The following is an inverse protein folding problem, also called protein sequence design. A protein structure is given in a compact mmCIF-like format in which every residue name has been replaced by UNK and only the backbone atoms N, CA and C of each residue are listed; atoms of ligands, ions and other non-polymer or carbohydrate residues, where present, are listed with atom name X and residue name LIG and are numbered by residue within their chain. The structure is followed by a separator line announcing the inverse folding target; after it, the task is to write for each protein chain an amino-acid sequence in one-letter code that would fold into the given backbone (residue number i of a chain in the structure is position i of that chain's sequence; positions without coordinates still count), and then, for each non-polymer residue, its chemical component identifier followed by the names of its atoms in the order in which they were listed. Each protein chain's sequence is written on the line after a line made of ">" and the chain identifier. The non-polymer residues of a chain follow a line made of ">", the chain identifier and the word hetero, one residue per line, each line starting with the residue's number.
data_IF_889774078677
#
_entry.id   IF_889774078677
#
_cell.length_a   1.000
_cell.length_b   1.000
_cell.length_c   1.000
_cell.angle_alpha   90.00
_cell.angle_beta   90.00
_cell.angle_gamma   90.00
#
_symmetry.space_group_name_H-M   'P 1'
#
loop_
_entity.id
_entity.type
_entity.pdbx_description
1 polymer ?
#
# COMPACT_ATOMS: atom_id res chain seq x y z
N UNK A 1 9.67 -26.91 38.13
CA UNK A 1 8.24 -26.97 37.12
C UNK A 1 7.44 -26.42 38.20
N UNK A 2 6.65 -24.95 38.32
CA UNK A 2 5.87 -23.91 38.44
C UNK A 2 4.50 -25.15 38.76
N UNK A 3 4.10 -24.88 39.65
CA UNK A 3 3.32 -25.74 40.57
C UNK A 3 1.68 -24.76 39.76
N UNK A 4 0.91 -25.74 38.70
CA UNK A 4 -0.04 -25.03 37.94
C UNK A 4 -1.55 -24.66 39.04
N UNK A 5 -1.35 -25.61 40.17
CA UNK A 5 -2.31 -25.50 41.08
C UNK A 5 -2.15 -24.05 41.98
N UNK A 6 -1.46 -23.19 41.90
CA UNK A 6 -1.31 -22.01 42.55
C UNK A 6 -1.78 -20.93 41.49
N UNK A 7 -2.57 -20.79 40.65
CA UNK A 7 -2.42 -20.04 39.35
C UNK A 7 -4.02 -19.35 39.34
N UNK A 8 -3.74 -17.82 40.08
CA UNK A 8 -5.40 -17.44 40.01
C UNK A 8 -5.59 -16.95 38.65
N UNK A 9 -6.83 -17.45 38.31
CA UNK A 9 -7.07 -16.97 36.69
C UNK A 9 -7.05 -15.65 36.38
N UNK A 10 -7.16 -14.86 35.39
CA UNK A 10 -7.27 -13.25 34.99
C UNK A 10 -8.85 -12.73 35.57
N UNK A 11 -9.93 -13.70 35.63
CA UNK A 11 -11.61 -13.52 35.88
C UNK A 11 -11.23 -13.25 37.40
N UNK A 12 -10.69 -13.49 38.34
CA UNK A 12 -11.09 -13.66 40.11
C UNK A 12 -9.73 -12.91 39.87
N UNK A 13 -9.15 -11.71 39.92
CA UNK A 13 -8.57 -11.02 39.80
C UNK A 13 -8.24 -9.44 39.98
N UNK A 14 -8.20 -8.36 40.86
CA UNK A 14 -9.26 -7.55 41.28
C UNK A 14 -8.60 -6.12 39.54
N UNK A 15 -9.00 -5.35 39.73
CA UNK A 15 -8.53 -4.81 38.36
C UNK A 15 -6.98 -4.01 38.90
N UNK A 16 -6.64 -3.34 39.96
CA UNK A 16 -5.59 -2.79 40.25
C UNK A 16 -4.41 -4.10 40.39
N UNK A 17 -4.73 -5.45 40.52
CA UNK A 17 -3.66 -6.51 40.36
C UNK A 17 -3.62 -7.13 39.20
N UNK A 18 -4.56 -6.77 38.29
CA UNK A 18 -4.59 -7.25 36.61
C UNK A 18 -3.41 -5.83 35.77
N UNK A 19 -3.55 -4.82 36.22
CA UNK A 19 -2.77 -3.31 36.01
C UNK A 19 -1.23 -3.54 35.76
N UNK A 20 -0.99 -4.42 37.66
CA UNK A 20 0.08 -4.31 37.93
C UNK A 20 0.80 -5.40 37.75
N UNK A 21 0.35 -6.35 36.97
CA UNK A 21 0.43 -7.57 36.23
C UNK A 21 1.28 -7.18 34.54
N UNK A 22 -0.25 -6.52 34.64
CA UNK A 22 0.71 -6.14 32.73
C UNK A 22 2.01 -5.05 32.92
N UNK A 23 1.68 -3.97 33.82
CA UNK A 23 2.91 -3.26 33.59
C UNK A 23 4.19 -4.13 34.18
N UNK A 24 4.46 -4.77 34.78
CA UNK A 24 5.32 -6.14 35.34
C UNK A 24 5.98 -6.61 33.69
N UNK A 25 4.53 -7.10 33.44
CA UNK A 25 5.10 -7.93 31.79
C UNK A 25 5.55 -7.11 30.34
N UNK A 26 4.91 -5.37 30.70
CA UNK A 26 5.28 -4.49 29.52
C UNK A 26 7.10 -4.47 30.22
N UNK A 27 7.16 -4.16 30.76
CA UNK A 27 8.74 -3.81 31.38
C UNK A 27 9.38 -5.02 31.35
N UNK A 28 9.17 -6.46 31.59
CA UNK A 28 9.94 -7.24 31.14
C UNK A 28 10.56 -7.57 29.95
N UNK A 29 9.09 -7.32 29.02
CA UNK A 29 9.55 -7.91 27.40
C UNK A 29 9.84 -6.69 26.88
N UNK A 30 10.19 -5.46 27.93
CA UNK A 30 10.89 -4.21 26.78
C UNK A 30 12.45 -4.65 27.26
N UNK A 31 12.29 -5.08 28.51
CA UNK A 31 13.87 -5.50 28.80
C UNK A 31 14.68 -6.56 27.64
N UNK A 32 14.07 -7.44 28.23
CA UNK A 32 14.32 -8.67 26.79
C UNK A 32 14.01 -8.27 25.42
N UNK A 33 13.52 -6.95 24.86
CA UNK A 33 13.49 -6.64 23.48
C UNK A 33 15.02 -5.51 23.47
N UNK A 34 15.30 -5.09 24.27
CA UNK A 34 16.51 -3.81 24.19
C UNK A 34 17.84 -4.93 24.35
N UNK A 35 18.01 -5.86 25.28
CA UNK A 35 18.71 -6.66 25.26
C UNK A 35 19.15 -7.64 23.68
N UNK A 36 17.83 -8.03 23.41
CA UNK A 36 18.34 -8.89 22.45
C UNK A 36 18.53 -7.88 20.70
N UNK A 37 18.02 -6.65 20.83
CA UNK A 37 18.56 -5.75 20.39
C UNK A 37 20.11 -5.66 20.18
N UNK A 38 20.75 -5.06 21.21
CA UNK A 38 21.81 -5.13 21.62
C UNK A 38 22.88 -5.98 21.39
N UNK A 39 22.05 -7.08 21.75
CA UNK A 39 23.26 -8.57 21.07
C UNK A 39 22.74 -8.63 19.91
N UNK A 40 22.00 -8.46 18.67
CA UNK A 40 21.93 -8.50 17.67
C UNK A 40 22.97 -7.42 16.92
N UNK A 41 23.01 -6.32 17.59
CA UNK A 41 24.00 -5.26 17.02
C UNK A 41 25.86 -5.37 17.17
N UNK A 42 25.84 -6.15 18.44
CA UNK A 42 27.15 -6.45 18.58
C UNK A 42 27.88 -7.80 17.72
N UNK A 43 26.52 -8.95 17.49
CA UNK A 43 26.45 -9.55 16.70
C UNK A 43 27.42 -8.91 15.33
N UNK A 44 26.33 -8.03 14.88
CA UNK A 44 26.59 -7.54 13.57
C UNK A 44 27.87 -6.69 13.73
N UNK A 45 28.63 -5.81 14.42
CA UNK A 45 30.28 -5.45 14.76
C UNK A 45 30.95 -6.50 14.52
N UNK A 46 30.59 -8.07 15.56
CA UNK A 46 31.76 -8.79 15.34
C UNK A 46 31.72 -9.30 13.68
N UNK A 47 30.59 -9.41 13.15
CA UNK A 47 30.47 -9.85 11.73
C UNK A 47 31.38 -8.83 10.96
N UNK A 48 31.36 -8.15 10.61
CA UNK A 48 31.71 -6.70 9.58
C UNK A 48 33.31 -6.58 10.59
N UNK A 49 33.58 -7.12 11.33
CA UNK A 49 35.20 -6.83 11.30
C UNK A 49 36.29 -8.14 10.98
N UNK A 50 37.15 -7.15 10.41
CA UNK A 50 38.00 -8.70 9.61
C UNK A 50 38.53 -9.71 9.90
N UNK A 51 38.37 -10.76 9.06
CA UNK A 51 38.96 -11.98 9.57
C UNK A 51 40.48 -11.80 10.06
N UNK A 52 40.49 -12.54 11.37
CA UNK A 52 41.72 -13.14 11.52
C UNK A 52 42.98 -13.57 10.16
N UNK A 53 44.28 -13.31 10.75
CA UNK A 53 45.40 -13.72 9.82
C UNK A 53 45.51 -14.82 8.89
N UNK A 54 44.75 -16.04 10.22
CA UNK A 54 44.93 -17.60 9.43
C UNK A 54 43.92 -18.01 8.99
N UNK A 55 42.53 -17.27 8.88
CA UNK A 55 41.83 -17.46 8.26
C UNK A 55 41.74 -16.45 6.85
N UNK A 56 42.47 -15.43 6.84
CA UNK A 56 42.46 -14.83 5.70
C UNK A 56 43.22 -15.80 4.29
N UNK A 57 44.06 -16.07 4.84
CA UNK A 57 45.09 -17.23 3.89
C UNK A 57 43.92 -18.16 3.26
N UNK A 58 43.06 -18.79 4.14
CA UNK A 58 42.10 -19.98 3.69
C UNK A 58 41.16 -18.88 2.58
N UNK A 59 40.56 -18.22 3.32
CA UNK A 59 39.31 -16.78 2.10
C UNK A 59 39.48 -16.90 0.88
N UNK A 60 41.57 -16.72 1.05
CA UNK A 60 42.22 -16.05 -0.25
C UNK A 60 41.73 -17.33 -1.23
N UNK A 61 42.42 -18.27 -0.75
CA UNK A 61 42.37 -19.32 -2.09
C UNK A 61 40.78 -19.94 -1.97
N UNK A 62 39.63 -19.92 -1.51
CA UNK A 62 38.78 -19.49 -1.88
C UNK A 62 37.87 -18.84 -3.26
N UNK A 63 39.07 -18.11 -3.29
CA UNK A 63 38.49 -17.09 -4.09
C UNK A 63 37.97 -15.68 -3.39
N UNK A 64 38.07 -15.47 -2.17
CA UNK A 64 37.17 -14.17 -1.21
C UNK A 64 39.11 -13.37 -1.18
N UNK A 65 37.59 -11.87 -1.97
CA UNK A 65 39.06 -10.93 -2.01
C UNK A 65 39.32 -10.67 -0.10
N UNK A 66 40.88 -9.80 -0.46
CA UNK A 66 41.17 -9.13 1.08
C UNK A 66 40.07 -8.20 1.59
N UNK A 67 39.47 -7.42 0.55
CA UNK A 67 38.07 -6.37 1.16
C UNK A 67 37.01 -7.37 1.93
N UNK A 68 36.95 -8.41 1.06
CA UNK A 68 35.42 -9.14 1.40
C UNK A 68 35.87 -10.17 2.77
N UNK A 69 37.18 -10.23 3.24
CA UNK A 69 37.70 -11.09 4.38
C UNK A 69 37.41 -10.82 5.47
N UNK A 70 36.07 -11.16 6.15
CA UNK A 70 35.70 -10.44 7.20
C UNK A 70 35.00 -11.78 7.97
N UNK A 71 34.82 -11.92 9.08
CA UNK A 71 33.94 -12.84 9.89
C UNK A 71 32.84 -13.41 9.37
N UNK A 72 32.06 -12.60 8.85
CA UNK A 72 31.12 -13.08 7.92
C UNK A 72 31.72 -14.45 6.99
N UNK A 73 32.43 -13.93 6.48
CA UNK A 73 33.20 -14.55 5.52
C UNK A 73 33.51 -16.07 6.06
N UNK A 74 34.04 -15.83 7.40
CA UNK A 74 34.75 -16.84 7.88
C UNK A 74 33.55 -18.06 7.99
N UNK A 75 32.39 -17.92 9.02
CA UNK A 75 31.27 -18.17 9.41
C UNK A 75 30.99 -19.25 7.69
N UNK A 76 30.47 -18.31 7.01
CA UNK A 76 30.08 -19.15 5.28
C UNK A 76 31.13 -19.95 4.90
N UNK A 77 32.59 -19.86 4.98
CA UNK A 77 33.45 -20.94 4.91
C UNK A 77 33.12 -22.14 5.22
N UNK A 78 33.24 -21.79 6.76
CA UNK A 78 32.83 -22.77 7.81
C UNK A 78 31.94 -24.19 7.68
N UNK A 79 30.84 -23.20 7.63
CA UNK A 79 29.71 -24.07 7.09
C UNK A 79 29.66 -25.09 5.79
N UNK A 80 29.87 -24.15 4.45
CA UNK A 80 30.70 -24.94 3.67
C UNK A 80 31.41 -26.08 3.86
N UNK A 81 32.82 -25.99 4.46
CA UNK A 81 33.66 -26.66 4.80
C UNK A 81 33.04 -28.22 5.53
N UNK A 82 31.85 -28.19 6.20
CA UNK A 82 31.02 -29.09 6.92
C UNK A 82 30.08 -29.70 5.79
N UNK A 83 29.30 -28.85 5.18
CA UNK A 83 28.23 -29.05 4.23
C UNK A 83 29.55 -30.39 3.37
N UNK A 84 30.44 -29.85 2.08
CA UNK A 84 30.96 -31.07 1.82
C UNK A 84 31.76 -32.65 2.31
N UNK A 85 31.75 -32.26 3.56
CA UNK A 85 31.98 -33.30 4.59
C UNK A 85 30.91 -34.38 4.65
N UNK A 86 30.07 -33.93 4.63
CA UNK A 86 28.61 -34.89 4.63
C UNK A 86 27.82 -34.89 5.88
N UNK A 87 27.91 -33.25 6.10
CA UNK A 87 27.43 -32.89 7.45
C UNK A 87 25.57 -32.34 6.98
N UNK A 88 24.79 -32.88 6.96
CA UNK A 88 23.70 -32.61 7.06
C UNK A 88 22.99 -31.55 7.23
N UNK A 89 23.16 -30.93 8.73
CA UNK A 89 22.86 -29.65 9.09
C UNK A 89 23.65 -28.70 8.38
N UNK A 90 24.63 -28.93 8.44
CA UNK A 90 25.36 -27.96 7.30
C UNK A 90 25.09 -27.41 5.70
N UNK A 91 24.43 -28.66 5.29
CA UNK A 91 23.90 -28.88 3.77
C UNK A 91 23.02 -27.83 4.14
N UNK A 92 21.96 -28.28 4.80
CA UNK A 92 20.48 -27.67 5.25
C UNK A 92 21.14 -26.11 5.08
N UNK A 93 21.96 -25.85 5.99
CA UNK A 93 22.43 -24.31 6.29
C UNK A 93 22.88 -23.50 5.17
N UNK A 94 23.64 -24.08 4.02
CA UNK A 94 24.39 -23.94 3.21
C UNK A 94 23.24 -23.49 2.16
N UNK A 95 22.07 -24.93 1.38
CA UNK A 95 21.11 -24.68 0.99
C UNK A 95 20.55 -22.84 1.30
N UNK A 96 19.68 -22.99 2.94
CA UNK A 96 19.17 -21.65 3.22
C UNK A 96 20.14 -20.32 2.72
N UNK A 97 21.43 -20.38 2.60
CA UNK A 97 22.16 -19.39 2.28
C UNK A 97 21.94 -19.09 0.81
N UNK A 98 22.38 -20.20 -0.22
CA UNK A 98 22.29 -20.02 -1.48
C UNK A 98 20.96 -19.58 -1.78
N UNK A 99 19.92 -20.35 -1.12
CA UNK A 99 18.38 -20.04 -1.49
C UNK A 99 18.24 -18.42 -1.29
N UNK A 100 18.42 -18.07 -0.27
CA UNK A 100 18.38 -16.38 0.21
C UNK A 100 19.20 -15.54 -0.63
N UNK A 101 20.72 -15.70 -1.49
CA UNK A 101 21.33 -15.10 -2.85
C UNK A 101 20.77 -15.53 -3.79
N UNK A 102 20.17 -16.27 -3.99
CA UNK A 102 19.34 -17.06 -5.13
C UNK A 102 17.35 -16.13 -5.06
N UNK A 103 17.30 -15.94 -4.36
CA UNK A 103 16.06 -14.59 -3.66
C UNK A 103 16.00 -13.57 -3.66
N UNK A 104 17.24 -13.31 -3.57
CA UNK A 104 17.52 -11.67 -4.21
C UNK A 104 17.69 -11.03 -5.61
N UNK A 105 17.75 -12.30 -6.31
CA UNK A 105 17.55 -11.41 -7.77
C UNK A 105 16.40 -11.67 -8.88
N UNK A 106 15.62 -12.35 -8.34
CA UNK A 106 14.63 -12.75 -8.94
C UNK A 106 13.23 -11.33 -8.33
N UNK A 107 13.52 -10.53 -8.93
CA UNK A 107 12.31 -9.53 -8.46
C UNK A 107 10.65 -10.55 -8.37
N UNK A 108 9.61 -9.68 -7.32
CA UNK A 108 8.35 -10.44 -6.99
C UNK A 108 7.67 -10.18 -8.61
N UNK A 109 6.81 -10.90 -9.11
CA UNK A 109 6.02 -10.25 -10.13
C UNK A 109 4.56 -10.59 -9.81
N UNK A 110 3.31 -9.49 -10.27
CA UNK A 110 2.25 -9.89 -9.89
C UNK A 110 2.07 -11.46 -10.65
N UNK A 111 0.97 -12.01 -10.21
CA UNK A 111 0.52 -12.89 -10.84
C UNK A 111 -0.67 -12.60 -11.83
N UNK A 112 -0.32 -13.70 -13.13
CA UNK A 112 -1.47 -13.05 -14.18
C UNK A 112 -2.90 -13.36 -13.79
N UNK A 113 -3.35 -14.03 -12.68
CA UNK A 113 -4.52 -14.22 -12.34
C UNK A 113 -4.73 -13.31 -11.63
N UNK A 114 -4.59 -11.83 -11.11
CA UNK A 114 -4.70 -10.93 -10.28
C UNK A 114 -4.95 -9.62 -11.16
N UNK A 115 -4.60 -9.73 -12.35
CA UNK A 115 -4.63 -8.46 -13.16
C UNK A 115 -5.91 -8.89 -14.53
N UNK A 116 -6.55 -7.99 -14.17
CA UNK A 116 -7.84 -7.67 -15.30
C UNK A 116 -7.46 -6.95 -16.27
N UNK A 117 -7.68 -7.29 -17.53
CA UNK A 117 -7.26 -7.83 -19.02
C UNK A 117 -6.66 -5.77 -18.98
N UNK A 118 -7.55 -4.66 -18.71
CA UNK A 118 -6.59 -3.29 -18.85
C UNK A 118 -6.02 -3.13 -18.26
N UNK A 119 -5.33 -3.97 -17.14
CA UNK A 119 -4.40 -3.72 -16.42
C UNK A 119 -2.91 -4.25 -17.25
N UNK A 120 -2.78 -5.04 -17.56
CA UNK A 120 -1.91 -6.26 -17.96
C UNK A 120 -0.60 -4.93 -18.81
N UNK A 121 -0.71 -4.11 -19.61
CA UNK A 121 0.27 -3.81 -20.46
C UNK A 121 0.55 -2.20 -19.74
N UNK A 122 -0.22 -1.47 -18.89
CA UNK A 122 0.05 -0.27 -17.59
C UNK A 122 1.10 -1.24 -16.83
N UNK A 123 0.74 -2.52 -16.30
CA UNK A 123 1.43 -3.11 -15.26
C UNK A 123 2.69 -3.05 -15.89
N UNK A 124 3.11 -3.63 -16.93
CA UNK A 124 4.78 -3.82 -17.20
C UNK A 124 5.57 -2.15 -17.80
N UNK A 125 4.79 -1.30 -17.90
CA UNK A 125 5.24 0.29 -18.00
C UNK A 125 5.45 1.23 -16.74
N UNK A 126 5.29 0.44 -15.65
CA UNK A 126 5.31 1.05 -14.59
C UNK A 126 6.70 1.47 -14.07
N UNK A 127 6.93 2.44 -13.97
CA UNK A 127 8.63 2.84 -13.58
C UNK A 127 8.69 4.44 -12.33
N UNK A 128 9.59 4.34 -12.06
CA UNK A 128 9.63 5.12 -11.03
C UNK A 128 9.29 6.95 -11.26
N UNK A 129 9.28 7.84 -10.73
CA UNK A 129 9.08 9.02 -10.77
C UNK A 129 8.20 9.61 -11.99
N UNK A 130 7.17 8.45 -12.23
CA UNK A 130 5.76 8.74 -13.16
C UNK A 130 4.75 8.60 -11.74
N UNK A 131 4.17 10.04 -12.35
CA UNK A 131 2.56 9.88 -11.48
C UNK A 131 1.72 9.44 -12.62
N UNK A 132 0.95 8.30 -12.01
CA UNK A 132 -0.03 7.27 -12.96
C UNK A 132 -1.53 7.57 -11.85
N UNK A 133 -2.26 7.80 -12.68
CA UNK A 133 -3.49 8.48 -13.03
C UNK A 133 -4.45 7.31 -13.53
N UNK A 134 -4.92 6.43 -12.05
CA UNK A 134 -6.55 4.99 -12.66
C UNK A 134 -7.26 6.29 -12.76
N UNK A 135 -8.18 6.23 -13.44
CA UNK A 135 -9.89 7.10 -13.40
C UNK A 135 -10.31 6.17 -14.56
N UNK A 136 -11.70 6.32 -14.54
CA UNK A 136 -13.02 5.15 -15.28
C UNK A 136 -14.07 4.60 -14.50
N UNK A 137 -15.06 3.87 -14.75
CA UNK A 137 -15.82 3.58 -13.84
C UNK A 137 -16.41 3.11 -13.16
N UNK A 138 -17.49 2.38 -12.36
CA UNK A 138 -17.22 1.70 -11.69
C UNK A 138 -17.11 0.09 -11.83
N UNK A 139 -16.67 -0.68 -11.11
CA UNK A 139 -16.20 -1.32 -11.54
C UNK A 139 -15.27 -2.11 -12.25
N UNK A 140 -14.10 -0.69 -12.46
CA UNK A 140 -13.10 -0.81 -13.22
C UNK A 140 -11.74 -1.20 -12.61
N UNK A 141 -12.08 -1.92 -11.76
CA UNK A 141 -10.85 -2.58 -10.85
C UNK A 141 -9.23 -1.78 -10.37
N UNK A 142 -9.85 -0.13 -10.29
CA UNK A 142 -8.58 0.66 -10.36
C UNK A 142 -7.72 0.37 -9.20
N UNK A 143 -8.52 0.56 -7.85
CA UNK A 143 -8.63 0.17 -6.54
C UNK A 143 -7.59 -1.15 -6.38
N UNK A 144 -8.69 -1.96 -6.91
CA UNK A 144 -8.14 -3.53 -6.76
C UNK A 144 -6.25 -3.52 -7.59
N UNK A 145 -5.99 -3.00 -8.37
CA UNK A 145 -4.75 -2.94 -9.22
C UNK A 145 -3.65 -2.04 -8.55
N UNK A 146 -4.28 -0.85 -7.62
CA UNK A 146 -3.00 -0.16 -7.61
C UNK A 146 -2.87 -0.67 -5.93
N UNK A 147 -3.72 -1.66 -5.32
CA UNK A 147 -3.52 -2.35 -4.02
C UNK A 147 -2.41 -3.78 -4.55
N UNK A 148 -2.47 -4.30 -5.19
CA UNK A 148 -1.82 -5.56 -6.03
C UNK A 148 -0.31 -4.74 -5.99
N UNK A 149 0.01 -3.76 -7.13
CA UNK A 149 0.88 -2.93 -7.42
C UNK A 149 1.70 -2.44 -5.98
N UNK A 150 0.94 -1.90 -5.47
CA UNK A 150 1.82 -1.58 -3.95
C UNK A 150 2.39 -2.77 -3.16
N UNK A 151 1.93 -4.13 -3.48
CA UNK A 151 2.17 -5.19 -2.63
C UNK A 151 3.74 -5.69 -3.29
N UNK A 152 3.16 -5.41 -4.28
CA UNK A 152 4.38 -6.33 -5.52
C UNK A 152 6.17 -4.88 -4.83
N UNK A 153 5.59 -4.01 -5.36
CA UNK A 153 6.12 -2.58 -5.15
C UNK A 153 7.31 -2.56 -4.01
N UNK A 154 6.21 -3.08 -2.45
CA UNK A 154 7.15 -3.08 -1.38
C UNK A 154 8.01 -4.43 -0.87
N UNK A 155 8.26 -5.48 -2.09
CA UNK A 155 8.84 -7.05 -1.81
C UNK A 155 10.12 -6.10 -2.91
N UNK A 156 9.94 -5.72 -3.89
CA UNK A 156 10.76 -5.36 -4.42
C UNK A 156 11.51 -3.94 -4.04
N UNK A 157 11.54 -3.19 -3.25
CA UNK A 157 12.30 -1.73 -3.19
C UNK A 157 11.90 -2.04 -1.89
N UNK A 158 13.33 -2.74 -0.64
CA UNK A 158 13.42 -3.08 0.63
C UNK A 158 13.98 -1.41 1.32
N UNK A 159 13.93 -0.64 0.93
CA UNK A 159 13.82 0.99 1.65
C UNK A 159 12.92 1.58 1.13
N UNK A 160 11.57 1.22 0.53
CA UNK A 160 10.48 2.37 0.54
C UNK A 160 9.76 1.82 1.25
N UNK A 161 8.66 2.99 1.90
CA UNK A 161 7.41 2.52 2.35
C UNK A 161 6.55 3.22 2.02
N UNK A 162 5.23 2.92 2.04
CA UNK A 162 4.14 3.27 1.29
C UNK A 162 3.33 4.13 2.36
N UNK A 163 3.04 5.32 1.92
CA UNK A 163 1.63 5.92 2.31
C UNK A 163 0.31 6.08 1.43
N UNK A 164 -0.83 5.24 1.99
CA UNK A 164 -2.18 5.18 1.40
C UNK A 164 -2.83 6.68 2.05
N UNK A 165 -3.77 7.35 0.91
CA UNK A 165 -4.44 8.47 1.49
C UNK A 165 -6.17 8.65 1.32
N UNK A 166 -6.66 9.37 1.63
CA UNK A 166 -7.80 9.70 1.63
C UNK A 166 -8.64 10.91 2.33
N UNK A 167 -9.51 11.47 1.50
CA UNK A 167 -9.87 12.61 1.97
C UNK A 167 -10.44 12.48 3.63
N UNK A 168 -11.04 11.78 3.89
CA UNK A 168 -12.09 11.70 5.23
C UNK A 168 -11.17 10.39 6.12
N UNK A 169 -10.71 10.93 7.37
CA UNK A 169 -9.91 9.69 7.79
C UNK A 169 -10.81 8.56 8.28
N UNK A 170 -12.05 8.83 8.96
CA UNK A 170 -13.38 7.78 9.24
C UNK A 170 -13.21 6.57 8.16
N UNK A 171 -12.92 7.01 6.75
CA UNK A 171 -13.30 5.98 6.06
C UNK A 171 -12.17 4.88 5.19
N UNK A 172 -10.96 5.38 6.05
CA UNK A 172 -9.30 4.67 5.28
C UNK A 172 -9.76 2.96 6.04
N UNK A 173 -10.59 2.62 7.28
CA UNK A 173 -10.37 0.77 8.09
C UNK A 173 -11.27 0.23 6.63
N UNK A 174 -12.33 1.01 6.17
CA UNK A 174 -12.83 -0.04 5.47
C UNK A 174 -13.21 0.50 3.94
N UNK A 175 -12.33 1.10 3.51
CA UNK A 175 -12.00 1.33 2.37
C UNK A 175 -10.57 0.87 1.82
N UNK A 176 -9.82 1.45 1.57
CA UNK A 176 -8.29 0.99 1.44
C UNK A 176 -7.36 0.29 2.13
N UNK A 177 -7.83 0.19 3.80
CA UNK A 177 -7.13 -0.79 4.67
C UNK A 177 -7.72 -2.23 4.04
N UNK A 178 -9.07 -2.04 4.23
CA UNK A 178 -9.02 -3.54 4.14
C UNK A 178 -9.08 -3.65 2.34
N UNK A 179 -9.29 -3.02 1.50
CA UNK A 179 -8.63 -3.15 0.21
C UNK A 179 -7.13 -3.66 -0.21
N UNK A 180 -6.06 -3.03 1.18
CA UNK A 180 -5.06 -3.89 0.88
C UNK A 180 -5.04 -4.74 1.65
N UNK A 181 -5.47 -5.46 2.62
CA UNK A 181 -5.61 -6.74 3.46
C UNK A 181 -6.06 -7.38 2.74
N UNK A 182 -7.31 -7.56 1.51
CA UNK A 182 -8.08 -8.33 0.75
C UNK A 182 -7.13 -8.44 -0.36
N UNK A 183 -6.72 -7.71 -0.92
CA UNK A 183 -5.16 -7.62 -1.98
C UNK A 183 -3.64 -8.76 -1.36
N UNK A 184 -3.40 -8.62 -0.08
CA UNK A 184 -2.47 -9.55 0.28
C UNK A 184 -2.85 -10.61 0.42
N UNK A 185 -4.14 -11.22 0.32
CA UNK A 185 -4.97 -12.28 0.69
C UNK A 185 -4.67 -12.96 -0.67
N UNK A 186 -5.37 -12.23 -1.26
CA UNK A 186 -5.30 -12.91 -2.84
C UNK A 186 -4.01 -13.45 -3.51
N UNK A 187 -2.79 -12.60 -3.01
CA UNK A 187 -1.99 -12.79 -3.65
C UNK A 187 -1.06 -13.81 -3.06
N UNK A 188 -2.00 -15.18 -1.85
CA UNK A 188 -1.36 -15.72 -1.05
C UNK A 188 -0.58 -15.45 0.46
N UNK A 189 -0.29 -13.92 0.64
CA UNK A 189 0.86 -13.04 1.17
C UNK A 189 0.48 -12.64 2.72
N UNK A 190 -0.65 -13.31 3.26
CA UNK A 190 -1.24 -12.92 4.70
C UNK A 190 -0.51 -13.14 5.62
N UNK A 191 0.89 -14.34 6.25
CA UNK A 191 1.94 -14.40 6.33
C UNK A 191 3.44 -14.01 6.15
N UNK A 192 3.38 -12.90 5.43
CA UNK A 192 4.24 -12.05 5.35
C UNK A 192 3.93 -10.86 5.67
N UNK A 193 2.86 -10.35 6.15
CA UNK A 193 2.27 -9.19 6.61
C UNK A 193 1.43 -8.90 7.58
N UNK A 194 2.21 -7.97 8.58
CA UNK A 194 1.30 -7.88 10.01
C UNK A 194 0.34 -6.43 10.02
N UNK A 195 -0.61 -6.83 9.87
CA UNK A 195 -1.76 -5.87 9.85
C UNK A 195 -1.81 -5.39 11.20
N UNK A 196 -2.28 -4.06 11.17
CA UNK A 196 -2.17 -2.96 12.56
C UNK A 196 -3.54 -2.24 12.39
N UNK A 197 -4.47 -2.26 13.64
CA UNK A 197 -6.04 -1.38 13.36
C UNK A 197 -5.67 0.08 14.29
N UNK A 198 -4.75 -0.06 15.40
CA UNK A 198 -4.07 0.95 16.36
C UNK A 198 -2.34 1.07 16.53
N UNK A 199 -1.41 1.12 15.60
CA UNK A 199 -1.87 2.38 14.06
C UNK A 199 -2.94 1.72 13.38
N UNK A 200 -3.19 2.12 12.80
CA UNK A 200 -3.72 1.83 11.21
C UNK A 200 -2.68 1.85 10.46
N UNK A 201 -2.11 0.71 10.06
CA UNK A 201 -1.05 0.58 9.28
C UNK A 201 -0.53 -1.19 9.41
N UNK A 202 0.11 -1.36 7.99
CA UNK A 202 0.62 -2.69 7.22
C UNK A 202 2.21 -3.07 7.32
N UNK A 203 2.44 -3.89 7.78
CA UNK A 203 4.22 -3.90 7.94
C UNK A 203 4.39 -5.39 6.94
N UNK A 204 5.61 -4.80 6.70
CA UNK A 204 5.92 -6.29 5.83
C UNK A 204 7.22 -6.86 6.60
N UNK A 205 6.84 -8.10 7.23
CA UNK A 205 7.43 -8.37 8.41
C UNK A 205 9.13 -8.65 7.53
N UNK A 206 9.44 -9.36 6.43
CA UNK A 206 10.60 -9.71 6.21
C UNK A 206 11.53 -8.55 6.44
N UNK A 207 11.56 -7.11 5.70
CA UNK A 207 12.15 -6.25 5.47
C UNK A 207 12.01 -5.10 6.61
N UNK A 208 11.21 -5.13 7.37
CA UNK A 208 9.78 -3.92 8.20
C UNK A 208 9.32 -2.81 7.41
N UNK A 209 9.49 -3.10 6.56
CA UNK A 209 8.65 -1.73 5.83
C UNK A 209 7.23 -1.34 6.19
N UNK A 210 6.28 -0.06 6.42
CA UNK A 210 5.84 -0.03 6.64
C UNK A 210 4.40 0.62 5.80
N UNK A 211 3.16 0.30 5.87
CA UNK A 211 2.15 0.73 4.58
C UNK A 211 1.54 1.93 5.79
N UNK A 212 1.33 2.78 5.58
CA UNK A 212 0.70 4.11 6.68
C UNK A 212 -0.71 4.35 5.74
N UNK A 213 -1.64 4.73 6.49
CA UNK A 213 -2.67 5.03 6.27
C UNK A 213 -3.37 6.36 6.75
N UNK A 214 -3.16 7.42 6.08
CA UNK A 214 -3.79 8.47 6.65
C UNK A 214 -5.01 9.42 5.81
N UNK A 215 -5.24 10.59 6.48
CA UNK A 215 -7.09 11.22 6.36
C UNK A 215 -6.31 12.61 6.02
N UNK A 216 -6.49 13.16 4.55
CA UNK A 216 -6.26 14.43 4.12
C UNK A 216 -6.83 15.38 5.29
N UNK A 217 -8.26 15.44 5.88
CA UNK A 217 -8.43 16.08 6.81
C UNK A 217 -7.78 16.61 7.56
N UNK A 218 -6.33 16.19 8.37
CA UNK A 218 -5.80 16.40 9.03
C UNK A 218 -4.38 16.25 8.44
N UNK A 219 -3.82 17.55 7.48
CA UNK A 219 -2.72 17.42 6.91
C UNK A 219 -1.46 17.24 8.05
N UNK A 220 -1.35 18.29 8.85
CA UNK A 220 -0.12 17.75 9.84
C UNK A 220 0.17 16.54 10.19
N UNK A 221 -0.56 15.32 10.09
CA UNK A 221 -0.29 14.08 10.39
C UNK A 221 0.43 13.28 9.30
N UNK A 222 0.39 13.79 7.90
CA UNK A 222 1.30 13.55 6.40
C UNK A 222 2.90 14.04 6.88
N UNK A 223 2.68 15.66 7.57
CA UNK A 223 4.21 16.11 7.68
C UNK A 223 4.87 14.81 9.22
N UNK A 224 4.84 14.59 9.84
CA UNK A 224 4.87 14.15 10.77
C UNK A 224 5.31 12.41 10.72
N UNK A 225 4.96 12.24 9.26
CA UNK A 225 5.38 10.68 9.10
C UNK A 225 6.87 10.35 8.94
N UNK A 226 7.52 9.70 9.96
CA UNK A 226 8.85 9.26 10.26
C UNK A 226 9.25 7.97 9.86
N UNK A 227 9.65 7.64 8.97
CA UNK A 227 10.06 5.84 8.77
C UNK A 227 10.85 5.98 10.07
N UNK A 228 11.29 4.41 10.37
CA UNK A 228 12.53 3.88 11.21
C UNK A 228 13.71 3.83 10.05
N UNK A 229 13.44 3.33 9.03
CA UNK A 229 14.60 3.80 7.90
C UNK A 229 14.01 3.88 6.50
N UNK A 230 14.96 3.91 5.38
CA UNK A 230 14.39 4.16 4.30
C UNK A 230 13.55 5.32 3.96
N UNK A 231 13.08 5.34 3.41
CA UNK A 231 12.27 6.72 3.16
C UNK A 231 10.28 6.12 2.56
N UNK A 232 9.34 7.17 2.75
CA UNK A 232 8.49 7.07 1.77
C UNK A 232 7.73 7.10 0.32
N UNK A 233 8.52 6.03 -0.13
CA UNK A 233 8.54 6.15 -1.90
C UNK A 233 7.70 5.59 -2.57
N UNK A 234 6.10 5.28 -2.13
CA UNK A 234 4.92 4.93 -2.89
C UNK A 234 3.94 6.00 -2.12
N UNK A 235 3.42 6.10 -2.76
CA UNK A 235 2.11 7.67 -2.72
C UNK A 235 1.02 6.58 -3.33
N UNK A 236 -0.11 6.80 -2.75
CA UNK A 236 -1.41 6.41 -3.16
C UNK A 236 -2.20 7.10 -2.58
N UNK A 237 -3.13 8.01 -3.60
CA UNK A 237 -4.28 9.14 -3.43
C UNK A 237 -5.60 8.42 -4.00
N UNK A 238 -6.33 7.78 -3.23
CA UNK A 238 -7.21 7.27 -3.28
C UNK A 238 -8.70 7.95 -3.26
N UNK A 239 -9.36 8.08 -4.08
CA UNK A 239 -10.84 8.95 -4.28
C UNK A 239 -9.92 10.37 -4.70
N UNK A 240 -9.50 10.84 -5.31
CA UNK A 240 -8.58 11.98 -5.75
C UNK A 240 -9.62 12.92 -6.01
N UNK A 241 -10.68 13.04 -6.46
CA UNK A 241 -11.66 13.69 -6.97
C UNK A 241 -12.43 14.20 -5.65
N UNK A 242 -12.45 13.88 -4.76
CA UNK A 242 -12.62 14.13 -3.38
C UNK A 242 -11.68 15.18 -2.86
N UNK A 243 -10.33 15.76 -3.63
CA UNK A 243 -9.31 16.38 -2.75
C UNK A 243 -9.89 18.02 -3.35
N UNK A 244 -9.17 18.66 -2.20
CA UNK A 244 -9.82 20.35 -2.29
C UNK A 244 -9.28 20.56 -3.32
N UNK A 245 -8.49 20.12 -4.48
CA UNK A 245 -7.94 20.53 -5.57
C UNK A 245 -6.34 20.47 -5.63
N UNK A 246 -5.89 21.39 -6.89
CA UNK A 246 -4.63 20.72 -7.03
C UNK A 246 -3.23 21.24 -5.76
N UNK A 247 -3.68 22.30 -5.28
CA UNK A 247 -2.58 22.88 -4.45
C UNK A 247 -2.94 21.98 -2.66
N UNK A 248 -3.66 21.48 -2.87
CA UNK A 248 -3.86 20.13 -1.35
C UNK A 248 -3.07 19.20 -2.00
N UNK A 249 -3.14 18.51 -3.42
CA UNK A 249 -2.19 17.29 -4.05
C UNK A 249 -0.57 17.66 -3.71
N UNK A 250 -0.72 18.84 -4.36
CA UNK A 250 1.15 19.44 -4.37
C UNK A 250 1.35 19.46 -2.88
N UNK A 251 0.36 19.57 -1.65
CA UNK A 251 0.93 19.96 -0.65
C UNK A 251 0.99 18.30 -0.07
N UNK A 252 0.14 17.40 -0.68
CA UNK A 252 0.31 16.14 -0.32
C UNK A 252 1.47 15.43 -0.66
N UNK A 253 1.92 15.81 -1.80
CA UNK A 253 3.64 14.84 -2.49
C UNK A 253 4.26 15.60 -2.41
N UNK A 254 4.74 16.82 -1.91
CA UNK A 254 5.77 17.55 -1.13
C UNK A 254 6.07 16.92 0.76
N UNK A 255 4.88 16.57 1.12
CA UNK A 255 5.29 16.08 2.30
C UNK A 255 5.60 14.60 2.29
N UNK A 256 5.22 13.88 1.71
CA UNK A 256 5.02 12.19 1.53
C UNK A 256 6.10 11.81 0.65
N UNK A 257 6.37 11.92 -0.57
CA UNK A 257 7.56 11.55 -1.59
C UNK A 257 8.71 12.61 -1.36
N UNK A 258 9.18 12.30 -0.27
CA UNK A 258 10.66 12.83 0.07
C UNK A 258 11.76 11.69 0.61
N UNK A 259 13.20 12.23 0.45
CA UNK A 259 13.96 11.36 1.34
C UNK A 259 14.41 10.20 0.33
N UNK A 260 14.05 9.96 -0.71
CA UNK A 260 14.92 8.90 -1.93
C UNK A 260 14.76 9.78 -3.60
N UNK A 261 15.94 9.08 -4.20
CA UNK A 261 16.07 9.27 -5.43
C UNK A 261 14.67 8.63 -6.72
N UNK A 262 13.90 7.83 -6.22
CA UNK A 262 12.58 7.18 -7.17
C UNK A 262 11.59 7.21 -6.12
N UNK A 263 10.80 7.33 -6.20
CA UNK A 263 8.68 7.20 -6.69
C UNK A 263 7.87 7.04 -6.66
N UNK A 264 6.92 6.07 -6.85
CA UNK A 264 5.75 5.97 -7.05
C UNK A 264 4.65 6.64 -6.90
N UNK A 265 4.34 7.36 -7.69
CA UNK A 265 2.75 8.22 -7.37
C UNK A 265 1.60 7.95 -8.33
N UNK A 266 1.06 7.01 -7.47
CA UNK A 266 -1.02 6.62 -8.05
C UNK A 266 -1.92 7.11 -7.40
N UNK A 267 -2.92 7.37 -8.37
CA UNK A 267 -4.19 8.75 -8.02
C UNK A 267 -5.36 6.75 -8.20
N UNK A 268 -6.43 6.88 -7.81
CA UNK A 268 -7.34 6.08 -7.78
C UNK A 268 -8.78 6.89 -8.15
N UNK A 269 -9.67 7.49 -8.85
CA UNK A 269 -10.93 7.73 -8.44
C UNK A 269 -11.85 7.40 -9.87
N UNK A 270 -13.46 7.99 -9.55
CA UNK A 270 -14.50 7.86 -10.55
C UNK A 270 -14.73 9.33 -10.99
N UNK A 271 -14.11 9.92 -12.15
CA UNK A 271 -14.42 10.74 -12.73
C UNK A 271 -15.97 11.83 -12.41
N UNK A 272 -16.04 12.82 -11.93
CA UNK A 272 -16.71 13.83 -11.15
C UNK A 272 -17.60 14.16 -12.55
N UNK A 273 -18.98 13.99 -12.96
CA UNK A 273 -19.86 14.20 -13.99
C UNK A 273 -19.69 16.20 -14.37
N UNK A 274 -18.94 16.83 -13.37
CA UNK A 274 -18.93 17.99 -13.98
C UNK A 274 -17.45 17.91 -14.84
N UNK A 275 -17.17 18.39 -16.29
CA UNK A 275 -16.23 18.48 -16.95
C UNK A 275 -15.07 19.47 -16.31
N UNK A 276 -15.92 20.47 -15.54
CA UNK A 276 -15.02 21.65 -15.08
C UNK A 276 -14.05 21.12 -13.29
N UNK A 277 -15.01 19.78 -12.79
CA UNK A 277 -13.63 19.47 -12.10
C UNK A 277 -12.22 19.37 -12.34
N UNK A 278 -11.76 19.72 -11.22
CA UNK A 278 -10.23 19.87 -11.36
C UNK A 278 -9.09 18.69 -11.83
N UNK A 279 -10.09 17.25 -11.57
CA UNK A 279 -9.50 16.21 -11.68
C UNK A 279 -10.06 15.73 -12.65
N UNK A 280 -10.79 16.05 -13.90
CA UNK A 280 -11.10 16.07 -15.16
C UNK A 280 -10.59 17.30 -16.29
N UNK A 281 -10.13 18.36 -15.27
CA UNK A 281 -9.23 19.67 -16.29
C UNK A 281 -7.97 18.78 -16.42
N UNK A 282 -7.52 18.10 -14.90
CA UNK A 282 -5.91 17.52 -14.94
C UNK A 282 -5.46 16.86 -16.42
N UNK A 283 -6.46 16.46 -17.07
CA UNK A 283 -6.19 15.46 -18.34
C UNK A 283 -5.51 16.50 -19.39
N UNK A 284 -6.44 18.03 -19.39
CA UNK A 284 -5.73 18.89 -20.60
C UNK A 284 -5.45 19.51 -20.40
N UNK A 285 -4.23 19.43 -19.43
CA UNK A 285 -2.48 20.07 -19.15
C UNK A 285 -1.74 19.08 -19.25
N UNK A 286 -0.44 18.75 -20.54
CA UNK A 286 0.11 17.79 -21.23
C UNK A 286 1.16 17.96 -19.56
N UNK A 287 1.52 16.51 -19.33
CA UNK A 287 2.42 16.50 -18.59
C UNK A 287 3.53 15.24 -18.65
N UNK A 288 4.62 15.66 -19.23
CA UNK A 288 5.45 14.09 -19.59
C UNK A 288 5.98 13.02 -18.79
N UNK A 289 5.39 13.53 -17.02
CA UNK A 289 5.63 12.60 -16.54
C UNK A 289 4.33 12.60 -15.75
N UNK A 290 3.51 12.35 -16.27
CA UNK A 290 1.96 11.66 -15.70
C UNK A 290 1.26 11.02 -17.24
N UNK A 291 0.93 9.64 -16.44
CA UNK A 291 0.33 8.51 -17.69
C UNK A 291 -0.98 8.63 -16.75
N UNK A 292 -2.12 8.87 -17.73
CA UNK A 292 -3.32 8.57 -17.01
C UNK A 292 -4.02 7.55 -18.00
N UNK A 293 -4.74 6.28 -17.34
CA UNK A 293 -5.15 5.12 -17.41
C UNK A 293 -6.86 4.92 -16.82
N UNK A 294 -7.09 5.05 -18.39
CA UNK A 294 -8.83 4.90 -18.39
C UNK A 294 -9.12 2.81 -18.05
N UNK A 295 -10.43 2.62 -17.29
CA UNK A 295 -10.98 1.49 -17.33
C UNK A 295 -12.27 1.57 -16.72
N UNK A 296 -12.98 0.51 -17.03
CA UNK A 296 -14.17 0.08 -17.09
C UNK A 296 -14.34 -1.53 -16.82
N UNK A 297 -16.20 -1.31 -15.94
CA UNK A 297 -16.01 -2.45 -15.93
C UNK A 297 -16.30 -4.06 -17.01
N UNK A 298 -16.18 -3.21 -18.50
CA UNK A 298 -16.37 -3.91 -19.97
C UNK A 298 -14.67 -4.71 -20.03
N UNK A 299 -13.92 -4.12 -19.22
CA UNK A 299 -12.51 -5.19 -19.42
C UNK A 299 -12.24 -5.64 -18.23
N UNK A 300 -13.08 -6.04 -16.97
CA UNK A 300 -13.12 -6.85 -15.76
C UNK A 300 -13.45 -8.22 -16.38
N UNK A 301 -12.90 -9.36 -15.94
CA UNK A 301 -13.86 -10.51 -15.78
C UNK A 301 -15.09 -10.83 -14.96
N UNK A 302 -16.53 -11.28 -16.02
CA UNK A 302 -17.82 -10.95 -15.15
C UNK A 302 -18.27 -11.69 -14.09
N UNK A 303 -17.11 -12.78 -13.78
CA UNK A 303 -17.43 -13.36 -12.45
C UNK A 303 -16.66 -12.60 -10.94
N UNK A 304 -15.88 -11.49 -11.48
CA UNK A 304 -15.53 -10.92 -10.64
C UNK A 304 -16.20 -9.58 -9.85
N UNK A 305 -17.33 -9.28 -11.29
CA UNK A 305 -17.98 -7.84 -10.83
C UNK A 305 -19.37 -8.95 -10.25
N UNK A 306 -19.43 -9.68 -10.67
CA UNK A 306 -21.62 -10.46 -10.11
C UNK A 306 -22.54 -10.15 -10.88
N UNK A 307 -23.10 -10.99 -11.42
CA UNK A 307 -24.80 -11.00 -11.95
C UNK A 307 -25.24 -10.28 -11.98
N UNK A 308 -25.54 -10.02 -10.10
CA UNK A 308 -26.53 -8.51 -10.14
C UNK A 308 -25.48 -7.04 -10.80
N UNK A 309 -24.59 -6.56 -10.66
CA UNK A 309 -24.38 -5.86 -10.83
C UNK A 309 -23.71 -5.22 -12.46
N UNK A 310 -23.86 -6.77 -13.50
CA UNK A 310 -24.01 -6.55 -14.60
C UNK A 310 -25.81 -6.22 -15.31
N UNK A 311 -26.54 -6.80 -14.16
CA UNK A 311 -27.99 -6.43 -15.24
C UNK A 311 -28.38 -5.05 -14.49
N UNK A 312 -27.80 -4.66 -13.61
CA UNK A 312 -28.20 -3.16 -12.90
C UNK A 312 -27.72 -2.36 -13.76
N UNK A 313 -25.81 -2.39 -14.21
CA UNK A 313 -25.50 -1.90 -15.81
C UNK A 313 -26.20 -2.00 -16.95
N UNK A 314 -26.43 -2.82 -17.42
CA UNK A 314 -27.47 -3.12 -18.08
C UNK A 314 -28.95 -1.87 -18.39
N UNK A 315 -29.75 -2.46 -17.21
CA UNK A 315 -30.79 -2.06 -16.95
C UNK A 315 -30.29 -0.41 -17.02
N UNK A 316 -29.54 0.29 -16.39
CA UNK A 316 -29.11 1.44 -16.41
C UNK A 316 -28.67 2.20 -17.54
N UNK A 317 -28.23 1.37 -18.50
CA UNK A 317 -27.98 1.51 -19.74
C UNK A 317 -29.42 1.65 -20.92
N UNK A 318 -30.36 1.01 -20.34
CA UNK A 318 -31.56 0.79 -21.12
C UNK A 318 -32.34 2.29 -20.94
N UNK A 319 -32.46 2.26 -19.44
CA UNK A 319 -33.82 3.38 -18.72
C UNK A 319 -32.62 5.26 -18.97
N UNK A 320 -31.62 5.03 -18.65
CA UNK A 320 -30.78 6.16 -18.82
C UNK A 320 -29.67 6.26 -18.99
N UNK A 321 -29.27 6.21 -20.44
CA UNK A 321 -27.57 6.06 -21.38
C UNK A 321 -26.79 6.94 -20.55
N UNK A 322 -27.22 8.28 -20.44
CA UNK A 322 -25.98 9.33 -19.82
C UNK A 322 -25.52 9.09 -18.35
N UNK A 323 -26.34 8.20 -17.33
CA UNK A 323 -26.33 7.85 -15.95
C UNK A 323 -25.18 6.83 -16.63
N UNK A 324 -25.19 5.44 -17.31
CA UNK A 324 -25.22 4.55 -17.68
C UNK A 324 -23.45 5.38 -17.59
N UNK A 325 -23.20 6.32 -19.05
CA UNK A 325 -21.82 6.32 -19.72
C UNK A 325 -21.12 7.94 -18.41
N UNK A 326 -21.61 7.74 -17.43
CA UNK A 326 -21.23 8.25 -16.10
C UNK A 326 -21.02 7.49 -15.44
N UNK A 327 -21.78 6.52 -14.86
CA UNK A 327 -21.34 6.19 -13.39
C UNK A 327 -20.58 4.53 -13.80
N UNK A 328 -20.68 3.99 -15.00
CA UNK A 328 -20.54 2.59 -15.18
C UNK A 328 -18.86 3.04 -16.56
N UNK A 329 -19.30 3.80 -17.25
CA UNK A 329 -17.93 4.21 -18.11
C UNK A 329 -17.16 5.26 -17.64
N UNK A 330 -17.12 5.92 -16.81
CA UNK A 330 -16.46 6.80 -16.19
C UNK A 330 -16.45 8.08 -17.24
N UNK A 331 -17.29 8.58 -17.98
CA UNK A 331 -17.57 9.67 -19.07
C UNK A 331 -18.09 10.92 -18.33
N UNK A 332 -17.27 11.78 -18.06
CA UNK A 332 -17.87 13.01 -17.30
C UNK A 332 -18.70 14.16 -18.78
N UNK A 333 -19.95 13.55 -18.42
CA UNK A 333 -20.42 14.26 -19.23
C UNK A 333 -21.66 15.37 -18.74
N UNK A 334 -21.74 15.85 -17.38
CA UNK A 334 -22.21 16.80 -17.07
C UNK A 334 -21.55 18.63 -17.70
N UNK A 335 -22.18 19.44 -18.12
CA UNK A 335 -21.48 20.75 -18.47
C UNK A 335 -21.30 21.57 -17.19
N UNK A 336 -20.92 21.16 -15.83
CA UNK A 336 -20.91 21.95 -14.79
C UNK A 336 -21.40 23.14 -14.43
N UNK A 337 -22.52 23.83 -15.05
CA UNK A 337 -23.11 24.75 -14.93
C UNK A 337 -24.77 24.58 -14.39
N UNK A 338 -25.60 23.54 -14.52
CA UNK A 338 -26.61 23.52 -14.33
C UNK A 338 -26.82 23.05 -12.49
N UNK A 339 -27.18 23.78 -11.63
CA UNK A 339 -27.88 23.95 -10.51
C UNK A 339 -29.34 22.85 -10.39
N UNK A 340 -29.84 23.01 -12.03
CA UNK A 340 -30.96 22.30 -12.03
C UNK A 340 -30.72 21.77 -12.75
N UNK A 341 -31.34 20.21 -13.51
CA UNK A 341 -31.61 18.89 -13.81
C UNK A 341 -32.53 19.35 -14.97
N UNK A 342 -33.92 19.61 -14.20
CA UNK A 342 -34.86 19.94 -15.55
C UNK A 342 -35.24 21.69 -15.44
N UNK A 343 -34.60 22.19 -15.73
CA UNK A 343 -35.05 23.88 -16.00
C UNK A 343 -35.90 24.08 -17.20
N UNK A 344 -36.93 24.19 -16.86
CA UNK A 344 -38.02 24.70 -17.94
C UNK A 344 -37.70 26.46 -17.92
N UNK A 345 -37.70 26.87 -19.04
CA UNK A 345 -37.31 28.31 -19.63
C UNK A 345 -38.56 28.15 -20.26
N UNK A 346 -40.07 28.72 -19.24
CA UNK A 346 -41.42 29.41 -20.21
C UNK A 346 -41.96 30.63 -19.45
N UNK A 347 -42.88 31.43 -20.41
CA UNK A 347 -43.32 32.60 -19.80
C UNK A 347 -44.27 31.76 -19.27
N UNK A 348 -44.15 32.46 -17.60
CA UNK A 348 -45.65 31.85 -16.39
C UNK A 348 -46.60 32.93 -16.68
N UNK A 349 -47.68 32.61 -16.34
CA UNK A 349 -49.13 32.98 -16.51
C UNK A 349 -49.21 33.62 -15.19
N UNK A 350 -50.21 34.83 -15.24
CA UNK A 350 -50.75 35.36 -14.15
C UNK A 350 -51.50 34.72 -13.83
N UNK A 351 -52.32 33.34 -14.06
CA UNK A 351 -52.52 32.89 -13.04
C UNK A 351 -52.18 31.82 -12.15
N UNK A 352 -50.44 31.34 -12.84
CA UNK A 352 -49.63 30.59 -11.91
C UNK A 352 -48.92 31.24 -11.10
N UNK A 353 -48.73 32.81 -11.19
CA UNK A 353 -48.14 33.64 -10.22
C UNK A 353 -48.93 33.55 -9.18
N UNK A 354 -50.42 33.41 -9.12
CA UNK A 354 -51.66 33.76 -8.24
C UNK A 354 -51.55 32.59 -7.41
N UNK A 355 -50.87 31.20 -7.86
CA UNK A 355 -51.23 30.48 -6.75
C UNK A 355 -49.59 30.09 -6.42
N UNK A 356 -48.52 30.48 -6.72
CA UNK A 356 -47.49 30.44 -6.28
C UNK A 356 -47.26 30.88 -4.63
N UNK A 357 -46.93 30.32 -3.54
CA UNK A 357 -46.53 30.76 -2.44
C UNK A 357 -45.50 31.37 -2.28
N UNK A 358 -45.53 33.17 -2.07
CA UNK A 358 -44.61 33.99 -1.85
C UNK A 358 -43.26 33.28 -1.00
N UNK A 359 -42.33 32.93 -1.32
CA UNK A 359 -40.84 32.55 -1.17
C UNK A 359 -40.17 33.94 -0.78
N UNK A 360 -40.33 34.09 0.39
CA UNK A 360 -39.06 35.45 1.02
C UNK A 360 -38.07 34.77 1.09
N UNK A 361 -36.83 35.42 0.10
CA UNK A 361 -35.48 35.19 0.38
C UNK A 361 -35.14 35.86 1.39
#
# INVERSE_FOLDING_TARGET
>A
MANEKNLIPNSERTPSELREITKKGGIKSGEVRRQKKTLSELAKMIAENPAPTTAKKKLTKMGISDEDANNNACIVAAVYDKAIKGNMQAVDKWEQLVAVSKSDESKYELPARVLGKAFVDINRQIKPNIEYVFEGGRGGLKSSFVAFKIVELIKNNPQMHACITRQVAGTLKDSVYANMKWAINELGLMEEFECKVSPLEIKYIKTGQTIYFRGLDDETKLKSIKPEFGYIGILWKEEKDQMKGDAQERSVNQSVLRGGDESYDFSSYNPPKSKSNWVNRIKLTPNPKRVIHHSSYLEAPAEWLGQKFLNDAEHLKEVNPEAYEHEYLGVPNGDGGNVFEYLEIRDITDEEISHMDRIFA
#
